data_IF_605212716798
#
_entry.id   IF_605212716798
#
_cell.length_a   1.000
_cell.length_b   1.000
_cell.length_c   1.000
_cell.angle_alpha   90.00
_cell.angle_beta   90.00
_cell.angle_gamma   90.00
#
_symmetry.space_group_name_H-M   'P 1'
#
loop_
_entity.id
_entity.type
_entity.pdbx_description
1 polymer ?
#
# COMPACT_ATOMS: atom_id res chain seq x y z
N UNK A 1 8.08 14.46 14.63
CA UNK A 1 8.58 13.01 13.58
C UNK A 1 7.83 12.57 12.77
N UNK A 2 7.68 12.48 11.72
CA UNK A 2 6.79 11.51 10.89
C UNK A 2 7.13 10.29 10.81
N UNK A 3 4.94 9.55 11.38
CA UNK A 3 5.78 7.75 11.29
C UNK A 3 5.00 7.81 9.65
N UNK A 4 5.50 7.64 8.77
CA UNK A 4 5.13 7.81 7.19
C UNK A 4 4.08 6.65 7.13
N UNK A 5 4.95 5.16 7.89
CA UNK A 5 3.96 4.07 7.90
C UNK A 5 2.82 4.09 8.35
N UNK A 6 2.77 4.47 9.82
CA UNK A 6 1.90 4.68 10.16
C UNK A 6 0.42 5.33 9.57
N UNK A 7 0.98 6.49 9.20
CA UNK A 7 -0.04 8.07 8.19
C UNK A 7 -0.84 7.08 7.28
N UNK A 8 0.17 6.59 6.00
CA UNK A 8 -0.51 6.14 5.20
C UNK A 8 -1.21 4.53 5.91
N UNK A 9 -1.09 4.00 6.84
CA UNK A 9 -1.99 2.79 7.52
C UNK A 9 -3.17 3.74 8.19
N UNK A 10 -3.48 4.47 8.82
CA UNK A 10 -4.25 5.44 8.87
C UNK A 10 -5.51 5.79 7.61
N UNK A 11 -5.13 6.53 6.71
CA UNK A 11 -5.74 6.67 5.48
C UNK A 11 -6.25 5.07 5.13
N UNK A 12 -5.51 4.31 5.03
CA UNK A 12 -5.72 2.89 4.61
C UNK A 12 -6.92 2.59 5.46
N UNK A 13 -7.01 2.47 6.76
CA UNK A 13 -8.18 2.35 7.74
C UNK A 13 -9.20 2.97 7.01
N UNK A 14 -9.39 4.65 7.03
CA UNK A 14 -10.13 5.18 6.69
C UNK A 14 -11.19 4.90 5.34
N UNK A 15 -10.39 4.54 4.37
CA UNK A 15 -11.00 3.91 3.03
C UNK A 15 -12.03 2.97 3.26
N UNK A 16 -12.11 2.57 4.50
CA UNK A 16 -12.83 1.20 4.53
C UNK A 16 -12.97 -0.09 3.12
N UNK A 17 -11.80 -0.94 3.01
CA UNK A 17 -11.64 -1.21 1.59
C UNK A 17 -11.73 -2.78 1.88
N UNK A 18 -12.65 -3.33 0.80
CA UNK A 18 -13.23 -4.67 1.35
C UNK A 18 -11.78 -5.17 1.70
N UNK A 19 -11.95 -6.49 2.28
CA UNK A 19 -11.25 -6.48 3.01
C UNK A 19 -10.47 -7.99 2.31
N UNK A 20 -10.94 -8.59 1.31
CA UNK A 20 -10.37 -9.95 0.26
C UNK A 20 -9.74 -9.19 -0.60
N UNK A 21 -10.16 -7.15 -1.14
CA UNK A 21 -9.29 -6.37 -1.78
C UNK A 21 -8.15 -6.49 -1.26
N UNK A 22 -8.27 -6.05 0.15
CA UNK A 22 -7.00 -5.41 0.98
C UNK A 22 -6.04 -6.64 1.05
N UNK A 23 -7.14 -8.21 1.60
CA UNK A 23 -5.49 -9.18 1.51
C UNK A 23 -4.94 -9.58 -0.30
N UNK A 24 -5.69 -9.08 -1.24
CA UNK A 24 -4.69 -9.38 -2.64
C UNK A 24 -4.06 -8.38 -2.56
N UNK A 25 -3.77 -7.39 -2.13
CA UNK A 25 -2.94 -5.69 -2.41
C UNK A 25 -1.75 -6.27 -1.29
N UNK A 26 -1.97 -6.23 0.19
CA UNK A 26 -1.32 -6.82 1.17
C UNK A 26 -0.17 -8.36 0.59
N UNK A 27 -0.81 -9.47 0.04
CA UNK A 27 -0.56 -10.54 -0.45
C UNK A 27 0.91 -9.88 -1.71
N UNK A 28 0.61 -9.25 -2.27
CA UNK A 28 1.58 -8.57 -3.86
C UNK A 28 2.29 -7.72 -3.61
N UNK A 29 2.17 -6.94 -2.17
CA UNK A 29 3.09 -6.01 -1.91
C UNK A 29 3.97 -6.57 -0.66
N UNK A 30 3.70 -7.89 -0.20
CA UNK A 30 4.43 -8.52 0.43
C UNK A 30 5.17 -9.58 0.26
N UNK A 31 4.67 -10.52 -0.21
CA UNK A 31 4.95 -11.91 -1.11
C UNK A 31 5.59 -11.79 -2.21
N UNK A 32 5.97 -10.22 -3.07
CA UNK A 32 6.44 -10.53 -4.11
C UNK A 32 7.45 -8.66 -4.02
N UNK A 33 8.90 -9.31 -3.96
CA UNK A 33 9.89 -8.55 -3.97
C UNK A 33 10.12 -7.55 -5.45
N UNK A 34 9.80 -8.44 -5.97
CA UNK A 34 9.89 -7.84 -7.20
C UNK A 34 9.53 -6.90 -7.77
N UNK A 35 8.38 -7.13 -7.37
CA UNK A 35 7.11 -6.07 -7.58
C UNK A 35 7.41 -4.70 -6.95
N UNK A 36 7.76 -5.10 -5.60
CA UNK A 36 7.97 -3.71 -5.02
C UNK A 36 9.23 -2.74 -5.71
N UNK A 37 10.07 -3.74 -6.00
CA UNK A 37 11.62 -2.88 -6.56
C UNK A 37 10.88 -2.10 -7.77
N UNK A 38 10.25 -2.82 -8.85
CA UNK A 38 9.52 -2.13 -9.81
C UNK A 38 8.98 -1.05 -9.49
N UNK A 39 8.15 -0.86 -8.31
CA UNK A 39 7.29 -0.01 -7.98
C UNK A 39 8.17 1.24 -7.00
N UNK A 40 9.09 1.10 -6.61
CA UNK A 40 10.49 1.70 -5.95
C UNK A 40 11.59 2.38 -7.36
N UNK A 41 11.63 1.44 -7.56
CA UNK A 41 12.98 2.09 -9.16
C UNK A 41 12.45 2.80 -9.30
N UNK A 42 13.81 4.21 -9.22
CA UNK A 42 13.56 5.44 -10.28
C UNK A 42 14.06 5.53 -11.65
N UNK A 43 14.54 4.28 -11.82
CA UNK A 43 14.73 4.05 -13.85
C UNK A 43 13.37 3.60 -14.37
N UNK A 44 12.51 3.47 -13.69
CA UNK A 44 11.08 3.06 -14.27
C UNK A 44 9.83 4.29 -13.95
N UNK A 45 9.10 3.90 -15.26
CA UNK A 45 8.42 5.11 -15.54
C UNK A 45 7.58 5.53 -14.56
N UNK A 46 7.06 6.48 -14.20
CA UNK A 46 6.12 6.81 -13.46
C UNK A 46 4.80 6.21 -14.19
N UNK A 47 4.43 6.38 -15.34
CA UNK A 47 3.08 5.91 -16.07
C UNK A 47 3.57 4.40 -16.23
N UNK A 48 4.63 3.50 -15.96
CA UNK A 48 4.63 2.31 -16.43
C UNK A 48 4.31 1.69 -14.60
N UNK A 49 4.83 2.67 -14.15
CA UNK A 49 3.59 2.04 -12.81
C UNK A 49 2.72 2.04 -12.13
N UNK A 50 1.97 3.17 -12.89
CA UNK A 50 0.93 3.01 -12.60
C UNK A 50 0.01 2.21 -13.35
N UNK A 51 0.72 1.72 -14.64
CA UNK A 51 -0.16 0.31 -15.43
C UNK A 51 -0.12 -0.50 -14.09
N UNK A 52 0.89 -0.95 -13.92
CA UNK A 52 1.22 -2.02 -12.83
C UNK A 52 0.26 -2.09 -12.23
N UNK A 53 0.19 -0.67 -11.36
CA UNK A 53 -0.64 -1.27 -10.37
C UNK A 53 -2.38 -1.39 -10.95
N UNK A 54 -2.69 -0.51 -11.73
CA UNK A 54 -3.93 -0.82 -12.09
C UNK A 54 -4.11 -1.98 -13.22
N UNK A 55 -3.01 -2.89 -13.54
CA UNK A 55 -3.02 -4.17 -14.19
C UNK A 55 -3.13 -4.91 -12.53
N UNK A 56 -2.80 -4.55 -11.46
CA UNK A 56 -2.58 -6.26 -10.06
C UNK A 56 -3.65 -5.65 -8.97
N UNK A 57 -3.75 -4.42 -9.06
CA UNK A 57 -4.51 -4.07 -7.82
C UNK A 57 -5.56 -3.57 -8.01
N UNK A 58 -7.15 -4.31 -7.05
CA UNK A 58 -8.09 -3.90 -6.97
C UNK A 58 -8.42 -1.77 -7.12
N UNK A 59 -9.17 -1.98 -8.25
CA UNK A 59 -9.91 -0.38 -8.13
C UNK A 59 -9.73 0.60 -7.29
N UNK A 60 -10.27 0.16 -6.23
CA UNK A 60 -10.60 0.76 -4.70
C UNK A 60 -9.03 1.30 -4.34
N UNK A 61 -7.84 0.65 -4.82
CA UNK A 61 -6.76 0.70 -4.23
C UNK A 61 -5.69 1.73 -5.04
N UNK A 62 -6.46 1.87 -6.53
CA UNK A 62 -5.65 1.83 -7.06
C UNK A 62 -4.84 3.94 -6.86
N UNK A 63 -5.81 4.38 -6.50
CA UNK A 63 -5.03 5.94 -6.30
C UNK A 63 -4.21 6.01 -4.71
N UNK A 64 -4.10 5.00 -4.12
CA UNK A 64 -3.85 5.05 -2.72
C UNK A 64 -2.28 4.98 -3.42
N UNK A 65 -2.21 3.54 -4.14
CA UNK A 65 -0.85 3.19 -4.27
C UNK A 65 0.04 4.43 -5.47
N UNK A 66 -0.85 4.32 -6.33
CA UNK A 66 -0.34 5.52 -7.36
C UNK A 66 0.38 7.12 -6.20
N UNK A 67 -0.02 7.29 -5.14
CA UNK A 67 0.44 8.19 -4.22
C UNK A 67 1.14 7.53 -3.67
N UNK A 68 1.28 6.35 -2.88
CA UNK A 68 3.11 5.81 -2.18
C UNK A 68 3.96 5.45 -3.50
N UNK A 69 3.39 4.95 -4.32
CA UNK A 69 4.67 5.02 -6.10
C UNK A 69 5.40 6.31 -6.08
N UNK A 70 4.57 7.26 -6.50
CA UNK A 70 4.26 8.96 -7.12
C UNK A 70 5.71 8.97 -5.92
N UNK A 71 5.36 8.95 -4.55
CA UNK A 71 6.59 9.71 -3.46
C UNK A 71 7.67 8.43 -3.00
N UNK A 72 7.85 7.50 -3.89
CA UNK A 72 8.60 6.54 -3.49
C UNK A 72 8.66 5.84 -2.11
N UNK A 73 7.58 5.58 -1.85
CA UNK A 73 7.18 5.42 -0.14
C UNK A 73 6.73 3.85 -0.24
N UNK A 74 6.11 2.70 -1.41
CA UNK A 74 6.01 1.49 -1.80
C UNK A 74 6.71 0.63 -0.80
N UNK A 75 8.48 0.87 -0.66
CA UNK A 75 9.28 0.34 0.34
C UNK A 75 9.03 0.59 1.41
N UNK A 76 7.60 1.12 2.55
CA UNK A 76 7.44 0.76 3.53
C UNK A 76 6.32 0.22 3.79
N UNK A 77 5.68 -0.74 2.73
CA UNK A 77 4.43 -1.52 2.82
C UNK A 77 4.09 -2.59 3.85
N UNK A 78 5.03 -2.76 4.24
CA UNK A 78 5.27 -4.05 5.48
C UNK A 78 4.90 -3.59 6.72
N UNK A 79 5.62 -2.31 6.78
CA UNK A 79 5.73 -1.67 7.89
C UNK A 79 3.82 -1.03 8.05
N UNK A 80 3.56 -0.12 6.98
CA UNK A 80 2.53 0.09 7.04
C UNK A 80 1.05 -0.74 7.22
N UNK A 81 1.52 -1.90 6.87
CA UNK A 81 0.98 -3.17 7.30
C UNK A 81 0.34 -3.89 8.41
N UNK A 82 1.99 -3.73 9.11
CA UNK A 82 1.40 -3.53 10.65
C UNK A 82 0.86 -2.63 11.38
N UNK A 83 1.12 -1.81 11.11
CA UNK A 83 0.73 -0.73 11.23
C UNK A 83 -1.11 -0.34 11.35
N UNK A 84 -1.41 -0.94 10.05
CA UNK A 84 -2.67 -1.17 9.92
C UNK A 84 -3.52 -2.28 10.79
N UNK A 85 -2.72 -3.79 10.86
CA UNK A 85 -2.52 -4.43 12.01
C UNK A 85 -3.19 -3.65 13.35
N UNK A 86 -2.56 -3.30 13.95
CA UNK A 86 -2.31 -2.22 15.15
C UNK A 86 -3.31 -1.27 15.28
N UNK A 87 -4.07 -0.70 13.96
CA UNK A 87 -5.33 0.28 14.37
C UNK A 87 -6.45 -0.85 14.33
N UNK A 88 -6.61 -1.90 13.40
CA UNK A 88 -7.55 -2.61 13.60
C UNK A 88 -7.74 -3.46 14.94
N UNK A 89 -6.60 -3.78 15.78
CA UNK A 89 -6.74 -3.98 17.15
C UNK A 89 -7.65 -3.15 17.91
N UNK A 90 -6.80 -1.88 18.02
CA UNK A 90 -7.14 -0.64 19.02
C UNK A 90 -8.72 -0.47 18.89
N UNK A 91 -9.13 -0.42 17.43
CA UNK A 91 -10.54 0.51 16.75
C UNK A 91 -11.31 -0.61 17.18
N UNK A 92 -11.34 -2.13 16.91
CA UNK A 92 -12.00 -3.23 16.94
C UNK A 92 -11.87 -4.23 18.13
N UNK A 93 -11.01 -3.52 19.21
CA UNK A 93 -11.06 -4.50 20.29
C UNK A 93 -11.78 -3.21 21.42
N UNK A 94 -12.87 -3.11 21.77
CA UNK A 94 -13.49 -2.79 22.88
C UNK A 94 -14.47 -3.32 23.59
#
# INVERSE_FOLDING_TARGET
MIDLPLNYARVLYDMNIDPENLSTARSLLTESPELVEALVNPLVRRSEKRNIIEKLFPESLWNFLKVMSDNGDVGCASEMFDAYDGIVREKENT
#
